data_IF_237680054195
#
_entry.id   IF_237680054195
#
_cell.length_a   1.000
_cell.length_b   1.000
_cell.length_c   1.000
_cell.angle_alpha   90.00
_cell.angle_beta   90.00
_cell.angle_gamma   90.00
#
_symmetry.space_group_name_H-M   'P 1'
#
loop_
_entity.id
_entity.type
_entity.pdbx_description
1 polymer ?
#
# COMPACT_ATOMS: atom_id res chain seq x y z
N UNK A 1 19.18 4.99 1.09
CA UNK A 1 17.91 5.25 0.52
C UNK A 1 18.04 6.19 -0.29
N UNK A 2 15.93 6.18 -0.98
CA UNK A 2 16.44 7.14 -2.40
C UNK A 2 16.46 8.43 -1.60
N UNK A 3 16.59 9.40 -2.20
CA UNK A 3 16.80 11.03 -1.61
C UNK A 3 15.49 11.91 -1.49
N UNK A 4 14.85 11.12 -2.46
CA UNK A 4 13.26 12.40 -3.10
C UNK A 4 12.26 11.41 -3.22
N UNK A 5 11.31 11.44 -3.17
CA UNK A 5 9.88 10.85 -3.18
C UNK A 5 9.80 10.34 -4.81
N UNK A 6 9.90 11.27 -5.50
CA UNK A 6 10.14 10.50 -6.99
C UNK A 6 11.08 8.96 -7.13
N UNK A 7 12.08 9.41 -6.90
CA UNK A 7 13.33 8.32 -6.76
C UNK A 7 12.79 7.10 -5.99
N UNK A 8 12.26 7.75 -4.87
CA UNK A 8 11.72 6.28 -4.14
C UNK A 8 10.40 5.79 -5.02
N UNK A 9 9.74 6.05 -5.68
CA UNK A 9 8.63 5.76 -6.36
C UNK A 9 9.06 5.09 -7.69
N UNK A 10 10.18 5.47 -8.47
CA UNK A 10 10.96 4.53 -9.32
C UNK A 10 11.57 3.83 -8.88
N UNK A 11 12.36 3.48 -7.62
CA UNK A 11 12.58 2.38 -7.38
C UNK A 11 11.93 1.27 -6.71
N UNK A 12 10.60 1.72 -6.23
CA UNK A 12 9.75 0.71 -5.53
C UNK A 12 8.98 -0.15 -7.04
N UNK A 13 8.96 0.75 -7.93
CA UNK A 13 8.26 0.69 -9.32
C UNK A 13 9.32 -0.64 -9.60
N UNK A 14 10.54 -0.12 -10.18
CA UNK A 14 11.67 -1.39 -10.11
C UNK A 14 11.74 -2.52 -9.55
N UNK A 15 11.19 -2.29 -8.29
CA UNK A 15 11.79 -3.26 -7.52
C UNK A 15 10.49 -4.42 -7.76
N UNK A 16 9.30 -3.78 -7.65
CA UNK A 16 8.03 -4.46 -7.56
C UNK A 16 7.64 -5.07 -9.26
N UNK A 17 8.65 -4.86 -10.30
CA UNK A 17 8.49 -5.10 -11.45
C UNK A 17 9.11 -6.42 -11.54
N UNK A 18 10.27 -6.30 -10.89
CA UNK A 18 11.10 -7.69 -10.38
C UNK A 18 11.04 -8.42 -9.60
N UNK A 19 10.19 -8.33 -9.10
CA UNK A 19 9.46 -9.28 -8.05
C UNK A 19 8.92 -10.70 -8.63
N UNK A 20 8.80 -12.07 -8.50
CA UNK A 20 8.70 -13.53 -8.70
C UNK A 20 7.92 -13.72 -7.47
N UNK A 21 6.97 -14.44 -7.69
CA UNK A 21 5.52 -14.82 -6.79
C UNK A 21 6.19 -16.47 -7.03
N UNK A 22 7.21 -17.02 -5.71
CA UNK A 22 6.87 -18.15 -5.63
C UNK A 22 6.12 -19.08 -4.77
N UNK A 23 5.90 -20.81 -4.88
CA UNK A 23 4.83 -21.28 -4.14
C UNK A 23 5.29 -21.19 -2.67
N UNK A 24 6.40 -20.84 -2.02
CA UNK A 24 6.65 -20.30 -0.70
C UNK A 24 6.18 -18.84 -0.54
N UNK A 25 5.72 -18.01 -1.76
CA UNK A 25 4.90 -16.81 -1.00
C UNK A 25 3.58 -17.28 -1.28
N UNK A 26 3.77 -17.95 -1.80
CA UNK A 26 1.86 -18.14 -2.07
C UNK A 26 1.58 -19.05 -0.78
N UNK A 27 1.91 -20.20 -0.01
CA UNK A 27 1.62 -20.78 1.00
C UNK A 27 1.69 -19.33 2.20
N UNK A 28 2.43 -18.71 2.12
CA UNK A 28 2.26 -17.59 3.27
C UNK A 28 1.61 -16.88 3.04
N UNK A 29 0.85 -16.21 1.95
CA UNK A 29 -0.35 -15.63 1.73
C UNK A 29 -1.32 -16.56 2.11
N UNK A 30 -1.33 -17.75 1.82
CA UNK A 30 -2.60 -18.64 2.15
C UNK A 30 -2.72 -18.80 3.75
N UNK A 31 -1.90 -18.59 4.90
CA UNK A 31 -1.39 -18.63 6.26
C UNK A 31 -1.87 -17.33 6.80
N UNK A 32 -1.52 -16.49 6.04
CA UNK A 32 -1.85 -14.87 6.68
C UNK A 32 -3.07 -14.47 6.28
N UNK A 33 -3.92 -15.22 5.48
CA UNK A 33 -5.67 -15.44 5.40
C UNK A 33 -6.10 -16.91 5.93
N UNK A 34 -5.38 -17.33 6.78
CA UNK A 34 -6.03 -18.65 7.08
C UNK A 34 -6.92 -18.06 8.37
N UNK A 35 -8.12 -18.95 8.36
CA UNK A 35 -9.31 -18.58 9.68
C UNK A 35 -8.31 -18.37 11.48
N UNK A 36 -7.98 -17.44 11.56
CA UNK A 36 -7.41 -17.12 13.01
C UNK A 36 -7.80 -18.01 14.18
N UNK A 37 -6.88 -18.61 15.25
CA UNK A 37 -7.94 -19.39 16.33
C UNK A 37 -7.95 -18.63 16.69
N UNK A 38 -7.13 -18.24 17.48
CA UNK A 38 -7.63 -17.05 18.80
C UNK A 38 -8.82 -15.71 18.58
N UNK A 39 -9.23 -16.23 17.31
CA UNK A 39 -10.54 -14.62 16.56
C UNK A 39 -11.39 -15.51 15.37
N UNK A 40 -12.18 -16.75 16.31
CA UNK A 40 -12.86 -17.48 15.19
C UNK A 40 -14.31 -16.41 14.65
N UNK A 41 -14.42 -15.69 15.53
CA UNK A 41 -15.32 -14.53 15.41
C UNK A 41 -15.20 -13.34 14.00
N UNK A 42 -13.91 -13.46 13.84
CA UNK A 42 -12.88 -12.33 12.72
C UNK A 42 -12.98 -13.16 11.51
N UNK A 43 -12.69 -14.48 11.41
CA UNK A 43 -12.59 -15.35 10.44
C UNK A 43 -12.95 -15.46 9.10
N UNK A 44 -14.66 -14.94 9.15
CA UNK A 44 -15.69 -14.18 7.87
C UNK A 44 -15.01 -13.21 7.70
N UNK A 45 -14.08 -12.12 8.05
CA UNK A 45 -13.68 -11.00 7.44
C UNK A 45 -12.60 -11.50 6.67
N UNK A 46 -11.34 -12.99 6.74
CA UNK A 46 -10.51 -13.08 5.94
C UNK A 46 -10.95 -13.14 4.79
N UNK A 47 -11.86 -13.64 4.10
CA UNK A 47 -11.68 -13.40 2.48
C UNK A 47 -12.15 -12.05 2.07
N UNK A 48 -12.73 -11.54 2.75
CA UNK A 48 -12.92 -9.76 2.25
C UNK A 48 -11.67 -9.44 2.44
N UNK A 49 -10.69 -9.56 3.72
CA UNK A 49 -9.15 -8.43 3.63
C UNK A 49 -8.43 -9.52 2.49
N UNK A 50 -8.33 -10.55 2.03
CA UNK A 50 -7.72 -11.67 1.16
C UNK A 50 -8.24 -10.30 0.00
N UNK A 51 -9.48 -10.10 -0.68
CA UNK A 51 -9.42 -9.26 -1.32
C UNK A 51 -9.21 -7.68 -1.30
N UNK A 52 -9.23 -7.24 -0.02
CA UNK A 52 -9.05 -5.91 0.34
C UNK A 52 -7.63 -5.48 -0.51
N UNK A 53 -6.31 -6.53 0.59
CA UNK A 53 -5.48 -6.62 0.31
C UNK A 53 -4.76 -7.17 -1.45
N UNK A 54 -5.50 -8.32 -1.43
CA UNK A 54 -4.76 -8.80 -3.65
C UNK A 54 -5.57 -6.88 -4.49
N UNK A 55 -6.57 -6.30 -3.74
CA UNK A 55 -6.26 -5.32 -4.83
C UNK A 55 -5.45 -4.14 -4.30
N UNK A 56 -4.57 -3.84 -3.42
CA UNK A 56 -3.61 -3.44 -3.31
C UNK A 56 -2.32 -3.45 -4.00
N UNK A 57 -2.27 -5.07 -4.89
CA UNK A 57 -1.28 -5.57 -5.55
C UNK A 57 -1.41 -4.90 -7.16
N UNK A 58 -0.29 -4.66 -7.91
CA UNK A 58 -0.24 -4.51 -9.02
C UNK A 58 -0.82 -5.64 -9.80
N UNK A 59 -1.65 -5.52 -10.76
CA UNK A 59 -2.32 -7.04 -11.83
C UNK A 59 -1.00 -7.98 -11.77
N UNK A 60 -0.16 -8.12 -11.94
CA UNK A 60 0.93 -9.20 -12.16
C UNK A 60 1.16 -9.70 -11.15
N UNK A 61 1.19 -8.89 -10.11
CA UNK A 61 1.39 -9.81 -8.55
C UNK A 61 -0.05 -10.59 -8.30
N UNK A 62 -1.27 -9.72 -8.67
CA UNK A 62 -2.75 -10.63 -8.26
C UNK A 62 -3.20 -12.00 -8.98
N UNK A 63 -2.63 -12.16 -10.30
CA UNK A 63 -2.63 -13.65 -11.03
C UNK A 63 -1.34 -14.18 -10.75
N UNK A 64 0.00 -13.47 -9.99
CA UNK A 64 1.16 -14.44 -9.90
C UNK A 64 -0.05 -15.18 -8.41
N UNK A 65 -0.37 -14.76 -7.42
CA UNK A 65 -1.21 -15.26 -6.49
C UNK A 65 -2.32 -15.92 -6.62
N UNK A 66 -2.54 -15.85 -7.54
CA UNK A 66 -3.91 -16.98 -8.13
C UNK A 66 -5.52 -16.18 -7.04
N UNK A 67 -5.08 -15.17 -7.07
CA UNK A 67 -6.22 -14.06 -6.65
C UNK A 67 -7.30 -13.84 -7.48
N UNK A 68 -8.58 -14.30 -7.80
CA UNK A 68 -9.89 -14.46 -8.40
C UNK A 68 -10.10 -13.33 -7.88
N UNK A 69 -9.59 -11.83 -8.86
CA UNK A 69 -10.28 -10.67 -8.91
C UNK A 69 -11.51 -10.22 -10.17
N UNK A 70 -12.87 -9.95 -9.77
CA UNK A 70 -13.23 -9.40 -10.86
C UNK A 70 -13.34 -8.21 -11.24
N UNK A 71 -14.01 -8.07 -12.22
CA UNK A 71 -13.60 -6.26 -13.05
C UNK A 71 -14.09 -5.64 -12.65
N UNK A 72 -15.19 -5.63 -11.83
CA UNK A 72 -16.34 -4.50 -10.75
C UNK A 72 -15.21 -4.46 -9.82
N UNK A 73 -14.76 -5.23 -8.95
CA UNK A 73 -14.25 -4.90 -7.96
C UNK A 73 -12.94 -3.99 -7.86
N UNK A 74 -11.89 -4.08 -9.08
CA UNK A 74 -11.26 -3.45 -9.79
C UNK A 74 -11.17 -1.90 -9.81
N UNK A 75 -12.57 -1.97 -10.02
CA UNK A 75 -13.18 0.11 -10.20
C UNK A 75 -13.75 0.47 -8.92
N UNK A 76 -14.04 -0.37 -7.63
CA UNK A 76 -14.17 0.13 -6.99
C UNK A 76 -12.54 0.33 -5.94
N UNK A 77 -11.49 -0.60 -6.17
CA UNK A 77 -10.30 0.34 -5.13
C UNK A 77 -10.18 1.36 -6.24
N UNK A 78 -9.82 1.32 -7.30
CA UNK A 78 -9.39 2.63 -8.04
C UNK A 78 -10.17 3.82 -6.94
N UNK A 79 -11.66 3.65 -7.11
CA UNK A 79 -12.74 4.67 -6.77
C UNK A 79 -12.02 5.21 -5.12
N UNK A 80 -11.54 4.09 -4.21
CA UNK A 80 -11.52 4.13 -3.15
C UNK A 80 -10.29 4.86 -2.64
N UNK A 81 -9.45 4.60 -3.84
CA UNK A 81 -7.77 5.14 -4.18
C UNK A 81 -8.00 6.70 -4.13
N UNK A 82 -8.83 6.94 -4.96
CA UNK A 82 -9.44 8.09 -5.23
C UNK A 82 -9.92 8.85 -4.35
N UNK A 83 -11.26 8.20 -3.68
CA UNK A 83 -11.62 8.56 -2.43
C UNK A 83 -10.79 8.91 -1.14
N UNK A 84 -10.21 8.15 -0.39
CA UNK A 84 -9.11 8.50 -0.15
C UNK A 84 -8.23 9.33 -0.32
N UNK A 85 -7.69 9.65 -1.25
CA UNK A 85 -6.99 11.30 -1.82
C UNK A 85 -7.55 12.27 -1.43
N UNK A 86 -8.83 12.00 -2.01
CA UNK A 86 -9.58 13.35 -1.71
C UNK A 86 -10.34 13.71 -0.29
N UNK A 87 -10.21 12.39 0.37
CA UNK A 87 -10.95 12.78 1.66
C UNK A 87 -10.08 12.71 2.87
N UNK A 88 -8.51 12.33 2.76
CA UNK A 88 -7.66 12.79 3.28
C UNK A 88 -7.05 14.24 3.36
N UNK A 89 -6.81 14.68 3.06
CA UNK A 89 -7.05 16.47 2.93
C UNK A 89 -7.95 17.22 3.68
N UNK A 90 -9.01 16.03 3.83
CA UNK A 90 -10.29 17.07 4.51
C UNK A 90 -10.48 16.46 5.90
N UNK A 91 -10.04 15.03 6.29
CA UNK A 91 -9.51 14.54 7.77
C UNK A 91 -9.11 15.06 8.81
N UNK A 92 -9.82 15.94 9.55
CA UNK A 92 -9.31 16.04 11.13
C UNK A 92 -7.27 15.79 11.32
N UNK A 93 -6.69 16.41 12.03
CA UNK A 93 -5.28 16.10 12.00
C UNK A 93 -5.37 15.18 13.33
N UNK A 94 -6.24 14.85 13.58
CA UNK A 94 -6.48 13.87 15.30
C UNK A 94 -6.84 12.75 14.55
N UNK A 95 -7.50 12.58 13.30
CA UNK A 95 -7.33 10.83 12.56
C UNK A 95 -6.34 10.21 11.40
N UNK A 96 -5.73 11.49 10.86
CA UNK A 96 -4.47 11.54 10.17
C UNK A 96 -3.39 11.73 11.14
N UNK A 97 -2.98 11.99 12.12
CA UNK A 97 -1.93 11.88 12.97
C UNK A 97 -2.16 10.88 13.53
N UNK A 98 -0.76 10.27 13.70
CA UNK A 98 -0.46 8.98 14.04
C UNK A 98 -0.57 8.75 15.65
N UNK A 99 -0.85 7.82 16.59
CA UNK A 99 -1.28 7.96 17.89
C UNK A 99 -0.04 8.37 18.49
N UNK A 100 -0.22 9.94 18.95
CA UNK A 100 0.54 10.57 19.75
C UNK A 100 1.50 10.58 20.81
N UNK A 101 1.20 8.96 21.27
CA UNK A 101 2.35 8.06 21.66
C UNK A 101 3.58 8.09 20.95
N UNK A 102 3.69 8.00 19.69
CA UNK A 102 4.79 7.14 19.50
C UNK A 102 5.90 8.46 18.28
N UNK A 103 5.68 9.72 18.19
CA UNK A 103 6.17 10.28 17.56
C UNK A 103 6.95 11.61 18.17
N UNK A 104 8.78 11.78 18.43
CA UNK A 104 9.13 12.77 19.14
C UNK A 104 8.79 13.85 17.95
N UNK A 105 8.74 15.09 18.82
CA UNK A 105 8.30 16.79 18.35
C UNK A 105 9.06 17.09 16.89
N UNK A 106 10.37 16.29 16.87
CA UNK A 106 11.41 16.64 15.73
C UNK A 106 10.41 16.55 14.44
N UNK A 107 9.84 16.04 14.21
CA UNK A 107 9.35 15.72 12.77
C UNK A 107 8.96 17.06 11.87
N UNK A 108 8.55 18.62 12.77
CA UNK A 108 8.26 19.15 11.72
C UNK A 108 8.76 20.70 10.99
N UNK A 109 10.20 20.12 10.86
CA UNK A 109 10.89 20.97 10.18
C UNK A 109 11.29 20.70 8.74
N UNK A 110 10.70 19.74 8.16
CA UNK A 110 11.18 19.42 6.91
C UNK A 110 10.53 19.14 5.76
N UNK A 111 9.49 20.44 5.70
CA UNK A 111 8.47 20.38 4.75
C UNK A 111 9.15 21.76 3.94
N UNK A 112 10.58 21.95 3.42
CA UNK A 112 11.28 22.34 2.27
C UNK A 112 11.71 21.91 1.46
N UNK A 113 10.66 21.04 0.62
CA UNK A 113 10.83 20.71 -0.81
C UNK A 113 10.76 21.70 -1.77
N UNK A 114 12.26 22.12 -1.78
CA UNK A 114 12.96 23.59 -2.73
C UNK A 114 12.89 22.80 -4.26
N UNK A 115 11.82 22.88 -5.08
CA UNK A 115 11.64 22.89 -6.38
C UNK A 115 12.66 23.44 -7.13
N UNK A 116 14.07 23.17 -6.80
CA UNK A 116 14.92 24.14 -7.89
C UNK A 116 14.77 23.17 -9.14
N UNK A 117 14.35 23.09 -9.88
CA UNK A 117 14.70 23.28 -11.32
C UNK A 117 15.99 23.80 -11.75
N UNK A 118 17.31 22.80 -12.30
CA UNK A 118 17.47 23.23 -13.53
C UNK A 118 18.86 22.36 -13.78
N UNK A 119 18.72 22.31 -15.37
CA UNK A 119 20.06 21.40 -15.73
C UNK A 119 21.54 21.08 -16.47
N UNK A 120 22.10 20.15 -17.06
CA UNK A 120 22.94 20.32 -17.82
C UNK A 120 24.32 20.75 -16.80
N UNK A 121 25.09 18.87 -17.31
CA UNK A 121 26.52 19.36 -17.89
C UNK A 121 26.53 17.74 -18.19
N UNK A 122 26.23 17.36 -19.66
CA UNK A 122 27.84 17.27 -20.38
C UNK A 122 28.13 15.96 -20.09
#
# INVERSE_FOLDING_TARGET
MPATVDVFESYMHAMVRSVEVTDAARQIASDLFAPLPDAPWLSPAMPLMRELTAGLLPRRLREAYGLSWGPRRARTLVAAERLSRAVLPHLPERLVAPPGLVMPRSWSTGRRFDSAHAPAEQ
#
